data_IF_705065923180
#
_entry.id   IF_705065923180
#
_cell.length_a   1.000
_cell.length_b   1.000
_cell.length_c   1.000
_cell.angle_alpha   90.00
_cell.angle_beta   90.00
_cell.angle_gamma   90.00
#
_symmetry.space_group_name_H-M   'P 1'
#
loop_
_entity.id
_entity.type
_entity.pdbx_description
1 polymer ?
#
# COMPACT_ATOMS: atom_id res chain seq x y z
N UNK A 1 3.30 2.45 -18.21
CA UNK A 1 3.84 1.70 -19.33
C UNK A 1 5.26 1.92 -18.56
N UNK A 2 5.36 1.70 -16.87
CA UNK A 2 6.35 1.69 -16.00
C UNK A 2 6.59 0.65 -15.34
N UNK A 3 6.13 0.23 -14.86
CA UNK A 3 6.03 -1.16 -13.64
C UNK A 3 6.77 -2.53 -14.19
N UNK A 4 7.52 -2.86 -15.48
CA UNK A 4 7.41 -4.00 -15.54
C UNK A 4 9.18 -4.11 -15.63
N UNK A 5 9.85 -3.40 -15.19
CA UNK A 5 10.93 -3.41 -14.97
C UNK A 5 11.95 -3.52 -13.47
N UNK A 6 11.39 -3.38 -12.40
CA UNK A 6 12.49 -3.11 -10.86
C UNK A 6 12.17 -4.40 -10.23
N UNK A 7 11.05 -4.58 -10.23
CA UNK A 7 10.79 -5.16 -9.01
C UNK A 7 11.32 -6.66 -8.78
N UNK A 8 11.41 -7.12 -7.46
CA UNK A 8 11.77 -8.79 -7.32
C UNK A 8 10.65 -9.79 -6.07
N UNK A 9 11.24 -10.56 -6.29
CA UNK A 9 10.38 -11.88 -5.57
C UNK A 9 11.23 -11.37 -3.94
N UNK A 10 9.89 -10.97 -2.92
CA UNK A 10 10.41 -10.18 -1.61
C UNK A 10 10.29 -8.94 -1.40
N UNK A 11 9.82 -8.10 -2.57
CA UNK A 11 10.09 -7.24 -2.80
C UNK A 11 7.95 -6.43 -2.32
N UNK A 12 7.88 -5.04 -2.35
CA UNK A 12 6.52 -4.98 -1.60
C UNK A 12 6.03 -4.05 -2.76
N UNK A 13 4.99 -4.06 -3.15
CA UNK A 13 4.45 -3.25 -4.15
C UNK A 13 3.55 -1.95 -3.02
N UNK A 14 3.45 -0.95 -2.75
CA UNK A 14 2.60 0.03 -2.62
C UNK A 14 1.50 0.77 -3.57
N UNK A 15 0.17 0.00 -3.88
CA UNK A 15 -0.66 0.51 -4.79
C UNK A 15 -1.68 1.11 -4.02
N UNK A 16 -1.86 2.69 -4.59
CA UNK A 16 -2.44 3.93 -4.54
C UNK A 16 -3.85 3.49 -5.30
N UNK A 17 -5.17 3.78 -4.80
CA UNK A 17 -6.06 4.08 -5.50
C UNK A 17 -7.43 3.79 -4.91
N UNK A 18 -7.95 5.91 -4.85
CA UNK A 18 -9.06 6.12 -4.28
C UNK A 18 -10.45 5.89 -4.78
N UNK A 19 -10.61 4.77 -5.72
CA UNK A 19 -11.66 4.52 -6.42
C UNK A 19 -11.31 3.05 -6.36
N UNK A 20 -10.03 2.38 -6.49
CA UNK A 20 -10.09 1.29 -6.53
C UNK A 20 -9.82 0.09 -7.66
N UNK A 21 -10.12 1.64 -8.92
CA UNK A 21 -10.43 0.93 -10.17
C UNK A 21 -9.71 1.08 -11.48
N UNK A 22 -8.52 2.25 -10.67
CA UNK A 22 -7.59 2.52 -11.84
C UNK A 22 -6.83 1.22 -12.49
N UNK A 23 -7.11 1.06 -13.91
CA UNK A 23 -6.42 -0.27 -15.08
C UNK A 23 -5.11 -0.01 -14.69
N UNK A 24 -4.53 0.80 -14.44
CA UNK A 24 -2.72 1.09 -14.26
C UNK A 24 -2.58 0.16 -12.90
N UNK A 25 -3.21 0.59 -11.95
CA UNK A 25 -2.57 -0.27 -10.80
C UNK A 25 -2.90 -1.28 -10.42
N UNK A 26 -4.13 -1.75 -11.35
CA UNK A 26 -4.60 -3.29 -11.55
C UNK A 26 -3.55 -3.93 -12.16
N UNK A 27 -3.12 -3.65 -13.02
CA UNK A 27 -2.07 -4.42 -13.85
C UNK A 27 -0.85 -4.26 -13.21
N UNK A 28 -0.38 -3.35 -12.62
CA UNK A 28 0.50 -3.14 -11.35
C UNK A 28 0.90 -4.61 -10.40
N UNK A 29 -0.54 -4.42 -9.70
CA UNK A 29 -0.65 -5.73 -9.10
C UNK A 29 -0.61 -6.72 -9.39
N UNK A 30 -1.29 -7.41 -10.92
CA UNK A 30 -1.10 -8.64 -11.42
C UNK A 30 0.40 -8.55 -12.18
N UNK A 31 1.42 -7.43 -11.73
CA UNK A 31 2.71 -8.11 -12.30
C UNK A 31 3.16 -8.13 -11.33
N UNK A 32 3.18 -7.47 -10.15
CA UNK A 32 3.40 -7.49 -8.75
C UNK A 32 3.99 -9.05 -8.26
N UNK A 33 2.42 -9.82 -8.52
CA UNK A 33 2.61 -10.91 -8.12
C UNK A 33 2.98 -12.11 -8.71
N UNK A 34 3.11 -11.87 -10.06
CA UNK A 34 3.58 -12.62 -11.22
C UNK A 34 4.99 -12.62 -10.49
N UNK A 35 5.68 -11.96 -9.93
CA UNK A 35 7.00 -11.60 -9.81
C UNK A 35 6.98 -12.17 -7.87
N UNK A 36 5.96 -12.64 -7.26
CA UNK A 36 6.23 -12.99 -6.00
C UNK A 36 6.91 -11.74 -5.01
N UNK A 37 6.21 -10.73 -5.27
CA UNK A 37 6.12 -9.54 -4.51
C UNK A 37 4.67 -9.34 -3.48
N UNK A 38 4.68 -9.03 -2.57
CA UNK A 38 3.33 -8.62 -1.41
C UNK A 38 3.07 -7.58 -1.90
N UNK A 39 1.63 -7.04 -1.90
CA UNK A 39 0.72 -5.59 -2.39
C UNK A 39 0.39 -5.33 -1.06
N UNK A 40 0.78 -4.02 -0.96
CA UNK A 40 -0.31 -3.20 0.10
C UNK A 40 -1.11 -2.35 -0.76
N UNK A 41 -2.70 -2.57 -0.75
CA UNK A 41 -3.71 -1.82 -0.97
C UNK A 41 -4.40 -0.54 -0.74
N UNK A 42 -3.84 1.02 -0.71
CA UNK A 42 -4.21 1.90 -0.20
C UNK A 42 -5.71 2.31 -1.30
N UNK A 43 -6.92 1.75 -0.55
CA UNK A 43 -7.96 2.05 -1.17
C UNK A 43 -8.80 2.79 -0.35
N UNK A 44 -10.33 3.40 -1.08
CA UNK A 44 -11.12 3.68 -0.40
C UNK A 44 -12.65 3.12 -1.28
N UNK A 45 -13.57 3.42 -1.08
CA UNK A 45 -14.97 3.77 -0.90
C UNK A 45 -14.93 2.07 -0.89
N UNK A 46 -15.47 1.16 -1.69
CA UNK A 46 -16.25 0.00 -1.53
C UNK A 46 -14.48 -0.82 -1.31
N UNK A 47 -13.31 -0.46 -2.06
CA UNK A 47 -12.40 -1.17 -2.14
C UNK A 47 -12.18 -1.31 -3.89
N UNK A 48 -12.91 -1.79 -4.69
CA UNK A 48 -12.89 -1.42 -6.04
C UNK A 48 -12.41 -2.86 -6.26
N UNK A 49 -12.10 -2.96 -7.75
CA UNK A 49 -11.36 -3.90 -8.26
C UNK A 49 -9.95 -4.12 -7.74
N UNK A 50 -9.21 -3.45 -6.97
CA UNK A 50 -8.07 -3.13 -6.19
C UNK A 50 -8.17 -4.47 -5.18
N UNK A 51 -9.13 -4.05 -4.09
CA UNK A 51 -9.62 -5.24 -3.32
C UNK A 51 -9.67 -6.77 -3.70
N UNK A 52 -10.44 -6.73 -5.01
CA UNK A 52 -10.98 -7.99 -5.50
C UNK A 52 -9.19 -8.60 -6.32
N UNK A 53 -8.35 -8.13 -5.83
CA UNK A 53 -7.42 -8.73 -6.70
C UNK A 53 -6.13 -8.82 -5.78
N UNK A 54 -6.47 -8.61 -4.45
CA UNK A 54 -5.45 -9.08 -3.38
C UNK A 54 -5.68 -10.43 -3.18
N UNK A 55 -4.29 -10.65 -2.73
CA UNK A 55 -3.89 -12.49 -2.60
C UNK A 55 -4.39 -12.03 -0.74
N UNK A 56 -4.43 -13.39 0.15
CA UNK A 56 -4.40 -13.41 1.16
C UNK A 56 -3.25 -13.30 2.32
N UNK A 57 -2.27 -12.97 1.48
CA UNK A 57 -0.85 -12.79 1.95
C UNK A 57 -0.54 -11.23 1.63
N UNK A 58 -1.45 -10.11 1.04
CA UNK A 58 -1.62 -9.10 0.75
C UNK A 58 -2.71 -8.18 1.87
N UNK A 59 -2.23 -7.27 2.25
CA UNK A 59 -2.59 -6.16 2.77
C UNK A 59 -3.69 -4.93 2.11
N UNK A 60 -4.91 -4.65 2.77
CA UNK A 60 -6.08 -3.59 2.02
C UNK A 60 -6.07 -2.40 3.24
N UNK A 61 -5.64 -1.20 3.43
CA UNK A 61 -5.84 -0.27 4.14
C UNK A 61 -7.34 0.38 2.88
N UNK A 62 -8.78 0.41 3.64
CA UNK A 62 -9.57 1.05 2.90
C UNK A 62 -10.29 1.96 3.90
N UNK A 63 -9.86 3.45 3.46
CA UNK A 63 -10.47 4.68 3.96
C UNK A 63 -12.01 4.31 3.71
N UNK A 64 -12.49 4.30 4.86
CA UNK A 64 -14.53 4.14 5.07
C UNK A 64 -14.95 5.89 4.44
N UNK A 65 -14.85 6.22 3.12
CA UNK A 65 -15.03 7.22 2.55
C UNK A 65 -15.25 7.35 1.31
N UNK A 66 -15.87 8.04 0.43
CA UNK A 66 -16.78 8.20 -0.93
C UNK A 66 -16.35 9.20 -1.53
N UNK A 67 -15.42 10.44 -1.19
CA UNK A 67 -15.06 11.84 -1.26
C UNK A 67 -13.65 11.14 -1.67
N UNK A 68 -13.23 11.28 -2.89
CA UNK A 68 -11.91 11.24 -3.39
C UNK A 68 -10.79 12.00 -2.29
N UNK A 69 -11.19 13.89 -1.94
CA UNK A 69 -9.93 14.12 -1.67
C UNK A 69 -10.07 13.67 -0.12
N UNK A 70 -11.25 13.44 0.50
CA UNK A 70 -10.91 12.84 1.61
C UNK A 70 -9.89 11.75 2.21
N UNK A 71 -10.30 10.64 0.69
CA UNK A 71 -9.56 9.63 0.95
C UNK A 71 -7.92 9.57 0.56
N UNK A 72 -7.80 10.47 -0.08
CA UNK A 72 -6.02 11.08 -0.20
C UNK A 72 -5.92 11.71 1.21
N UNK A 73 -6.48 12.26 1.43
CA UNK A 73 -5.83 13.23 2.98
C UNK A 73 -5.48 11.92 3.72
N UNK A 74 -6.78 10.97 3.88
CA UNK A 74 -6.51 9.84 5.07
C UNK A 74 -4.88 9.08 3.96
N UNK A 75 -5.07 8.87 3.09
CA UNK A 75 -3.45 8.17 2.36
C UNK A 75 -2.53 8.76 2.90
N UNK A 76 -1.97 10.13 3.10
CA UNK A 76 -0.91 10.63 3.24
C UNK A 76 -1.12 11.03 4.72
N UNK A 77 -1.70 10.46 5.79
CA UNK A 77 -1.90 10.34 6.72
C UNK A 77 -1.15 9.08 6.96
N UNK A 78 -1.67 7.68 6.19
CA UNK A 78 -1.06 6.43 6.71
C UNK A 78 0.31 6.36 5.71
N UNK A 79 0.94 7.38 4.97
CA UNK A 79 2.10 6.87 4.49
C UNK A 79 2.90 7.53 5.51
N UNK A 80 2.33 8.89 5.88
CA UNK A 80 3.13 9.54 7.18
C UNK A 80 3.38 8.15 8.72
N UNK A 81 2.16 7.67 9.03
CA UNK A 81 2.46 6.45 10.04
C UNK A 81 2.99 4.93 9.68
N UNK A 82 2.98 5.02 8.44
CA UNK A 82 4.17 3.59 7.84
C UNK A 82 5.35 4.44 7.56
N UNK A 83 5.39 5.29 7.37
CA UNK A 83 6.88 5.79 7.59
C UNK A 83 7.50 5.93 8.97
N UNK A 84 6.91 6.17 9.99
CA UNK A 84 7.14 6.64 11.42
C UNK A 84 7.33 4.99 12.00
N UNK A 85 6.15 4.58 11.48
CA UNK A 85 6.29 2.74 11.99
C UNK A 85 7.42 1.73 11.70
N UNK A 86 7.93 2.40 10.25
CA UNK A 86 9.02 1.42 9.97
C UNK A 86 10.85 2.22 10.85
N UNK A 87 10.58 3.14 10.95
CA UNK A 87 12.02 4.19 11.11
C UNK A 87 11.76 3.61 12.79
N UNK A 88 10.82 3.63 13.55
CA UNK A 88 10.60 2.84 14.73
C UNK A 88 10.96 1.83 14.66
N UNK A 89 10.55 0.74 13.61
CA UNK A 89 10.83 -0.99 13.51
C UNK A 89 12.64 -1.14 13.05
N UNK A 90 12.99 -0.04 12.34
CA UNK A 90 14.77 -0.42 11.89
C UNK A 90 15.07 0.25 12.94
N UNK A 91 14.99 1.41 13.51
CA UNK A 91 16.16 2.15 14.03
C UNK A 91 15.50 2.76 15.65
N UNK A 92 15.10 2.41 15.73
CA UNK A 92 14.67 2.65 17.70
C UNK A 92 15.98 1.77 18.26
N UNK A 93 17.15 2.18 18.64
CA UNK A 93 18.24 1.66 19.41
C UNK A 93 17.68 0.91 20.86
N UNK A 94 18.79 0.27 21.14
CA UNK A 94 17.80 0.03 22.67
C UNK A 94 17.40 0.98 23.40
N UNK A 95 16.13 0.91 24.00
CA UNK A 95 15.50 1.62 24.80
C UNK A 95 16.40 2.55 25.23
N UNK A 96 16.37 3.96 25.26
CA UNK A 96 16.96 4.76 26.15
C UNK A 96 16.54 4.70 27.33
N UNK A 97 17.42 4.02 28.49
CA UNK A 97 17.32 4.68 29.67
C UNK A 97 17.47 5.80 30.02
N UNK A 98 16.25 6.37 30.19
CA UNK A 98 16.36 8.25 30.56
C UNK A 98 16.31 8.28 32.02
N UNK A 99 17.30 8.83 32.72
CA UNK A 99 17.90 9.33 33.97
C UNK A 99 16.22 9.64 34.65
#
# INVERSE_FOLDING_TARGET
KQLTALGRSGDVLLAISTSGNSANVIAAVHAAHERGMRVIGLTGRDGGKLASALRNDDIEIRVPAQRTARIQEVHLVVIHCLCDAIDQALFAGPAHSQP
#
